data_IF_613596476455
#
_entry.id   IF_613596476455
#
_cell.length_a   1.000
_cell.length_b   1.000
_cell.length_c   1.000
_cell.angle_alpha   90.00
_cell.angle_beta   90.00
_cell.angle_gamma   90.00
#
_symmetry.space_group_name_H-M   'P 1'
#
loop_
_entity.id
_entity.type
_entity.pdbx_description
1 polymer ?
#
# COMPACT_ATOMS: atom_id res chain seq x y z
N UNK A 1 -9.75 -6.87 4.47
CA UNK A 1 -9.33 -5.35 4.71
C UNK A 1 -8.21 -5.20 6.12
N UNK A 2 -6.89 -4.62 6.20
CA UNK A 2 -6.05 -4.43 6.70
C UNK A 2 -6.51 -3.97 8.59
N UNK A 3 -7.18 -2.76 8.41
CA UNK A 3 -7.78 -1.94 9.39
C UNK A 3 -9.21 -2.21 10.05
N UNK A 4 -9.80 -3.12 9.49
CA UNK A 4 -10.62 -3.98 10.14
C UNK A 4 -12.65 -2.85 9.55
N UNK A 5 -11.89 -2.09 8.78
CA UNK A 5 -13.37 -1.27 8.15
C UNK A 5 -13.97 -1.63 6.90
N UNK A 6 -14.63 -1.27 6.91
CA UNK A 6 -15.42 -1.05 5.29
C UNK A 6 -14.81 -0.01 4.04
N UNK A 7 -15.26 -0.62 2.83
CA UNK A 7 -14.58 0.50 2.04
C UNK A 7 -15.55 1.33 1.79
N UNK A 8 -16.58 1.73 2.06
CA UNK A 8 -17.58 2.12 2.21
C UNK A 8 -16.93 3.93 3.40
N UNK A 9 -17.07 3.33 4.67
CA UNK A 9 -15.84 4.07 5.55
C UNK A 9 -14.93 4.51 5.11
N UNK A 10 -13.89 4.18 4.40
CA UNK A 10 -13.11 4.56 3.94
C UNK A 10 -13.07 5.67 3.11
N UNK A 11 -14.30 5.85 2.00
CA UNK A 11 -14.42 6.10 1.66
C UNK A 11 -14.86 7.59 1.76
N UNK A 12 -16.05 7.42 3.01
CA UNK A 12 -16.77 8.31 3.64
C UNK A 12 -15.45 9.67 4.39
N UNK A 13 -14.27 8.55 4.75
CA UNK A 13 -13.38 9.38 5.68
C UNK A 13 -12.02 10.29 4.63
N UNK A 14 -11.80 9.78 3.53
CA UNK A 14 -11.13 10.39 2.38
C UNK A 14 -11.77 11.57 2.50
N UNK A 15 -13.23 11.50 1.69
CA UNK A 15 -14.42 12.32 1.20
C UNK A 15 -13.50 13.53 -0.16
N UNK A 16 -12.69 12.96 -0.70
CA UNK A 16 -12.28 13.04 -2.07
C UNK A 16 -12.72 12.77 -3.65
N UNK A 17 -12.64 13.77 -4.41
CA UNK A 17 -12.96 13.60 -5.91
C UNK A 17 -11.60 12.91 -6.78
N UNK A 18 -10.59 12.60 -6.06
CA UNK A 18 -9.52 12.76 -7.09
C UNK A 18 -8.33 11.88 -6.41
N UNK A 19 -7.52 11.22 -6.96
CA UNK A 19 -6.31 9.94 -6.15
C UNK A 19 -5.79 10.43 -4.88
N UNK A 20 -5.96 9.80 -4.20
CA UNK A 20 -5.78 9.08 -2.46
C UNK A 20 -4.01 9.67 -2.76
N UNK A 21 -4.00 10.86 -2.04
CA UNK A 21 -2.34 11.42 -1.46
C UNK A 21 -1.58 10.40 -0.71
N UNK A 22 0.00 10.23 -0.70
CA UNK A 22 0.36 9.92 0.49
C UNK A 22 0.06 10.07 2.24
N UNK A 23 0.07 11.37 2.11
CA UNK A 23 -0.41 12.60 2.80
C UNK A 23 -1.61 11.80 3.73
N UNK A 24 -2.85 11.56 2.65
CA UNK A 24 -4.44 11.20 3.33
C UNK A 24 -3.71 9.58 3.17
N UNK A 25 -3.38 8.43 2.94
CA UNK A 25 -3.18 7.54 3.23
C UNK A 25 -2.27 7.18 4.79
N UNK A 26 -1.51 7.99 4.81
CA UNK A 26 -0.78 7.58 6.29
C UNK A 26 -1.75 8.46 7.44
N UNK A 27 -2.53 9.55 7.42
CA UNK A 27 -3.62 9.78 7.74
C UNK A 27 -4.77 8.89 8.17
N UNK A 28 -5.38 8.73 7.16
CA UNK A 28 -6.51 6.93 7.22
C UNK A 28 -5.10 5.78 8.13
N UNK A 29 -4.25 5.89 7.55
CA UNK A 29 -3.60 4.09 8.54
C UNK A 29 -3.39 4.97 10.02
N UNK A 30 -2.77 6.13 10.81
CA UNK A 30 -2.77 6.26 11.82
C UNK A 30 -4.16 6.70 12.71
N UNK A 31 -5.26 6.81 11.73
CA UNK A 31 -6.59 6.78 12.69
C UNK A 31 -7.43 5.60 12.53
N UNK A 32 -7.26 4.67 11.83
CA UNK A 32 -7.65 3.31 12.09
C UNK A 32 -6.72 2.49 12.84
N UNK A 33 -5.72 2.78 13.37
CA UNK A 33 -4.54 2.52 14.18
C UNK A 33 -3.71 1.76 13.42
N UNK A 34 -3.72 1.77 12.66
CA UNK A 34 -2.51 1.57 11.10
C UNK A 34 -1.35 2.19 12.07
N UNK A 35 0.34 1.70 12.01
CA UNK A 35 1.29 2.62 11.65
C UNK A 35 2.19 2.82 10.48
N UNK A 36 2.12 3.66 9.50
CA UNK A 36 2.57 3.39 8.43
C UNK A 36 4.49 3.91 8.95
N UNK A 37 4.99 3.17 8.00
CA UNK A 37 6.86 4.28 8.06
C UNK A 37 7.04 4.88 7.37
N UNK A 38 7.83 6.54 8.32
CA UNK A 38 7.66 7.56 7.50
C UNK A 38 8.92 7.18 6.43
N UNK A 39 9.99 6.23 6.12
CA UNK A 39 10.56 6.12 5.19
C UNK A 39 9.99 5.05 4.05
N UNK A 40 10.37 5.63 3.34
CA UNK A 40 10.60 4.95 1.40
C UNK A 40 11.92 4.31 1.10
N UNK A 41 11.95 3.33 1.16
CA UNK A 41 12.57 2.16 0.99
C UNK A 41 12.49 1.79 -0.67
N UNK A 42 13.18 1.48 -0.79
CA UNK A 42 13.75 1.07 -2.56
C UNK A 42 13.68 -0.38 -2.40
N UNK A 43 13.43 -0.91 -2.96
CA UNK A 43 13.13 -2.77 -3.10
C UNK A 43 13.20 -3.03 -4.28
N UNK A 44 14.08 -4.67 -4.57
CA UNK A 44 14.53 -4.88 -5.64
C UNK A 44 14.13 -6.22 -5.64
N UNK A 45 14.06 -6.99 -4.38
CA UNK A 45 13.48 -8.83 -4.50
C UNK A 45 12.54 -8.61 -3.28
N UNK A 46 11.66 -9.26 -3.21
CA UNK A 46 10.50 -9.62 -2.28
C UNK A 46 10.91 -10.20 -0.93
N UNK A 47 12.39 -10.62 -0.82
CA UNK A 47 12.81 -10.82 0.45
C UNK A 47 13.20 -9.51 1.22
N UNK A 48 13.50 -8.66 0.42
CA UNK A 48 13.82 -7.22 1.65
C UNK A 48 12.47 -6.84 2.08
N UNK A 49 11.52 -7.46 1.60
CA UNK A 49 9.90 -6.92 2.50
C UNK A 49 9.63 -6.84 3.44
N UNK A 50 8.95 -6.42 4.47
CA UNK A 50 8.45 -6.91 5.32
C UNK A 50 7.18 -7.42 5.76
N UNK A 51 6.77 -7.94 6.73
CA UNK A 51 5.94 -9.18 6.86
C UNK A 51 4.63 -8.15 5.90
N UNK A 52 4.38 -6.82 5.96
CA UNK A 52 2.95 -5.89 5.65
C UNK A 52 3.37 -4.52 5.65
N UNK A 53 3.57 -4.37 4.06
CA UNK A 53 3.87 -2.96 3.59
C UNK A 53 3.14 -2.48 2.34
N UNK A 54 3.07 -1.22 1.98
CA UNK A 54 2.46 -0.63 0.87
C UNK A 54 3.72 -0.73 -0.01
N UNK A 55 3.35 -1.44 -1.60
CA UNK A 55 4.40 -0.85 -2.02
C UNK A 55 3.60 0.21 -3.35
N UNK A 56 4.89 0.94 -3.66
CA UNK A 56 4.72 1.95 -4.90
C UNK A 56 5.87 1.76 -6.10
N UNK A 57 4.76 1.46 -7.08
CA UNK A 57 5.01 0.21 -8.31
C UNK A 57 5.51 1.56 -9.22
N UNK A 58 6.05 1.68 -10.25
CA UNK A 58 6.51 2.60 -11.19
C UNK A 58 6.37 1.69 -12.51
N UNK A 59 4.46 2.21 -13.35
CA UNK A 59 4.39 1.67 -14.32
C UNK A 59 4.42 2.67 -15.60
N UNK A 60 4.46 2.21 -16.70
CA UNK A 60 4.94 3.12 -18.10
C UNK A 60 3.49 4.16 -17.75
N UNK A 61 2.76 3.74 -17.01
CA UNK A 61 1.37 5.23 -17.53
C UNK A 61 1.03 5.96 -16.09
N UNK A 62 1.42 5.26 -15.09
CA UNK A 62 1.02 5.95 -13.15
C UNK A 62 2.34 5.45 -12.25
N UNK A 63 1.91 5.81 -11.04
CA UNK A 63 2.35 4.96 -9.88
C UNK A 63 1.38 4.47 -9.65
N UNK A 64 1.80 2.89 -9.13
CA UNK A 64 0.74 2.39 -8.52
C UNK A 64 0.74 1.85 -6.93
N UNK A 65 -0.14 1.89 -6.79
CA UNK A 65 0.00 1.29 -5.26
C UNK A 65 -0.68 -0.30 -4.94
N UNK A 66 0.08 -0.49 -4.53
CA UNK A 66 -0.16 -2.60 -4.26
C UNK A 66 -0.24 -2.63 -2.61
N UNK A 67 -0.65 -3.79 -1.97
CA UNK A 67 -0.29 -4.02 -0.81
C UNK A 67 0.02 -5.36 -0.69
N UNK A 68 1.32 -5.60 0.13
CA UNK A 68 2.07 -6.77 0.36
C UNK A 68 1.77 -6.76 1.93
N UNK A 69 1.44 -8.21 1.95
CA UNK A 69 0.80 -8.76 3.06
C UNK A 69 1.77 -10.70 3.36
N UNK A 70 2.38 -10.93 3.77
CA UNK A 70 2.58 -12.15 4.62
C UNK A 70 2.72 -12.75 2.87
N UNK A 71 3.48 -12.78 2.23
CA UNK A 71 3.54 -13.26 1.07
C UNK A 71 2.55 -13.26 -0.07
N UNK A 72 1.52 -12.12 0.18
CA UNK A 72 0.43 -12.71 -1.02
C UNK A 72 0.88 -10.49 -1.40
N UNK A 73 0.48 -10.34 -2.41
CA UNK A 73 0.35 -9.10 -3.11
C UNK A 73 -1.31 -8.86 -3.74
N UNK A 74 -1.87 -7.72 -2.96
CA UNK A 74 -3.15 -7.29 -3.48
C UNK A 74 -2.94 -5.93 -4.26
N UNK A 75 -3.00 -6.11 -5.61
CA UNK A 75 -3.52 -5.29 -6.31
C UNK A 75 -5.06 -4.77 -6.94
N UNK A 76 -4.98 -3.71 -6.79
CA UNK A 76 -6.17 -2.99 -7.33
C UNK A 76 -6.73 -3.45 -8.75
N UNK A 77 -5.71 -3.41 -9.49
CA UNK A 77 -6.11 -3.63 -11.27
C UNK A 77 -5.31 -5.38 -11.47
N UNK A 78 -4.43 -5.87 -10.94
CA UNK A 78 -3.93 -7.18 -11.19
C UNK A 78 -4.85 -8.20 -10.10
N UNK A 79 -5.99 -7.67 -9.42
CA UNK A 79 -6.31 -8.49 -7.80
C UNK A 79 -5.05 -9.07 -7.00
N UNK A 80 -5.57 -10.40 -6.82
CA UNK A 80 -4.03 -10.97 -5.54
C UNK A 80 -3.14 -11.94 -6.47
N UNK A 81 -1.89 -11.49 -6.15
CA UNK A 81 -0.88 -12.24 -6.98
C UNK A 81 -0.01 -13.21 -5.54
N UNK A 82 0.77 -13.71 -5.87
CA UNK A 82 1.71 -14.66 -5.73
C UNK A 82 2.78 -13.83 -5.53
N UNK A 83 3.48 -13.46 -6.61
CA UNK A 83 4.67 -13.37 -7.42
C UNK A 83 4.74 -11.89 -6.97
N UNK A 84 6.43 -11.61 -7.08
CA UNK A 84 7.04 -10.30 -6.99
C UNK A 84 6.61 -9.44 -7.89
N UNK A 85 5.58 -8.45 -8.13
CA UNK A 85 5.10 -7.20 -9.71
C UNK A 85 6.31 -7.10 -10.27
N UNK A 86 6.27 -7.16 -11.47
CA UNK A 86 7.28 -6.27 -12.13
C UNK A 86 6.59 -5.08 -11.77
N UNK A 87 8.36 -3.99 -12.04
CA UNK A 87 7.88 -2.72 -12.35
C UNK A 87 9.55 -1.94 -12.19
N UNK A 88 9.49 -1.16 -13.34
CA UNK A 88 10.57 -0.38 -13.48
C UNK A 88 11.27 0.13 -12.20
N UNK A 89 10.80 1.05 -10.95
CA UNK A 89 11.44 0.98 -9.94
C UNK A 89 10.27 0.46 -9.09
N UNK A 90 10.62 -0.26 -7.13
CA UNK A 90 9.66 -0.20 -6.83
C UNK A 90 10.05 0.22 -5.34
N UNK A 91 9.10 1.03 -4.61
CA UNK A 91 8.98 1.64 -3.19
C UNK A 91 8.35 0.87 -2.24
N UNK A 92 8.53 0.43 -0.97
CA UNK A 92 7.93 0.36 0.12
C UNK A 92 7.61 1.35 1.02
N UNK A 93 6.48 1.24 2.13
CA UNK A 93 6.57 1.81 3.12
C UNK A 93 5.87 0.61 3.92
N UNK A 94 6.31 -0.06 5.31
CA UNK A 94 6.13 -0.48 6.36
C UNK A 94 4.81 -0.29 7.24
N UNK A 95 3.94 -1.19 7.14
CA UNK A 95 2.95 -1.28 8.04
C UNK A 95 3.03 -2.10 9.24
N UNK A 96 2.46 -1.62 9.89
CA UNK A 96 2.35 -2.08 11.40
C UNK A 96 0.86 -2.26 12.02
N UNK A 97 0.13 -2.91 12.74
CA UNK A 97 -0.88 -3.19 13.42
C UNK A 97 -0.24 -2.80 14.80
N UNK A 98 -1.15 -1.73 15.36
CA UNK A 98 -1.07 -1.08 16.53
C UNK A 98 -2.29 -2.44 17.65
#
# INVERSE_FOLDING_TARGET
MLAGITVDEIISFLDNDRETTLKEMKKAAAHYGLEMSPHRIEVHDRTELPETCILSLETPRCWHWSLYSEGVFYDPEHGVMDDFPEANRKYYWEIKIK
#
